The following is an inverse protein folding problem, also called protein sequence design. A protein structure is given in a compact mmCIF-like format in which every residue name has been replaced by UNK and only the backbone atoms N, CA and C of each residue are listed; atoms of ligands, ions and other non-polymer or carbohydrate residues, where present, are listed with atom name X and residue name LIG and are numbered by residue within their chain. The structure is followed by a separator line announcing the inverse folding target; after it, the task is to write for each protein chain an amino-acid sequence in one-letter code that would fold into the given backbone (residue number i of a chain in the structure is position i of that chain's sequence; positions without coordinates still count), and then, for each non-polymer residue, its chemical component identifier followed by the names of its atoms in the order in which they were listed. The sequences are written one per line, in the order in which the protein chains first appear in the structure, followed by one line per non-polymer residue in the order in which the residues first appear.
data_IF_707335730568
#
_entry.id   IF_707335730568
#
_cell.length_a   1.000
_cell.length_b   1.000
_cell.length_c   1.000
_cell.angle_alpha   90.00
_cell.angle_beta   90.00
_cell.angle_gamma   90.00
#
_symmetry.space_group_name_H-M   'P 1'
#
loop_
_entity.id
_entity.type
_entity.pdbx_description
1 polymer ?
#
# COMPACT_ATOMS: atom_id res chain seq x y z
N UNK A 1 1.46 -19.57 14.08
CA UNK A 1 1.40 -19.36 12.76
C UNK A 1 0.65 -18.52 11.86
N UNK A 2 1.03 -17.20 12.23
CA UNK A 2 -0.10 -16.37 11.54
C UNK A 2 -0.39 -16.45 10.31
N UNK A 3 -1.75 -16.00 10.01
CA UNK A 3 -2.23 -15.88 8.20
C UNK A 3 -2.37 -14.15 7.90
N UNK A 4 -1.23 -13.94 7.15
CA UNK A 4 -1.04 -12.80 6.46
C UNK A 4 -1.53 -12.98 5.06
N UNK A 5 -2.48 -11.27 5.24
CA UNK A 5 -2.86 -10.82 3.60
C UNK A 5 -2.28 -9.15 3.73
N UNK A 6 -1.45 -9.44 2.78
CA UNK A 6 -0.97 -7.96 2.41
C UNK A 6 -0.62 -7.68 1.25
N UNK A 7 -0.91 -6.88 0.07
CA UNK A 7 -1.01 -6.57 -1.35
C UNK A 7 -0.73 -4.97 -1.30
N UNK A 8 0.28 -4.25 -0.89
CA UNK A 8 0.57 -2.89 -0.47
C UNK A 8 0.77 -2.45 -2.19
N UNK A 9 0.80 -3.29 -2.92
CA UNK A 9 1.23 -2.26 -4.52
C UNK A 9 -0.31 -2.39 -5.21
N UNK A 10 -0.62 -3.42 -5.15
CA UNK A 10 -2.07 -3.57 -5.17
C UNK A 10 -3.27 -2.52 -4.96
N UNK A 11 -3.05 -1.98 -3.31
CA UNK A 11 -3.62 -1.40 -2.90
C UNK A 11 -3.21 -0.15 -3.00
N UNK A 12 -2.51 0.56 -3.45
CA UNK A 12 -1.62 1.70 -3.76
C UNK A 12 -2.18 2.14 -5.53
N UNK A 13 -2.26 1.07 -6.14
CA UNK A 13 -2.56 0.66 -7.68
C UNK A 13 -4.18 1.22 -7.81
N UNK A 14 -5.28 0.37 -6.70
CA UNK A 14 -6.41 0.76 -6.28
C UNK A 14 -6.44 2.02 -6.21
N UNK A 15 -5.87 2.95 -5.20
CA UNK A 15 -5.86 4.52 -5.13
C UNK A 15 -6.01 5.11 -6.20
N UNK A 16 -4.88 4.93 -6.94
CA UNK A 16 -4.44 5.89 -8.27
C UNK A 16 -5.42 5.47 -9.25
N UNK A 17 -5.97 4.70 -9.48
CA UNK A 17 -7.14 4.15 -10.45
C UNK A 17 -8.27 5.06 -9.59
N UNK A 18 -8.75 5.08 -8.37
CA UNK A 18 -9.46 6.31 -7.76
C UNK A 18 -9.49 7.29 -8.45
N UNK A 19 -8.08 8.03 -7.87
CA UNK A 19 -8.00 9.32 -8.27
C UNK A 19 -8.00 9.95 -9.62
N UNK A 20 -7.52 9.17 -10.96
CA UNK A 20 -7.89 8.97 -11.99
C UNK A 20 -9.05 8.66 -12.48
N UNK A 21 -9.75 8.27 -11.69
CA UNK A 21 -11.70 8.26 -11.85
C UNK A 21 -12.17 9.41 -11.79
N UNK A 22 -12.01 9.61 -10.47
CA UNK A 22 -12.24 10.99 -9.55
C UNK A 22 -11.83 12.17 -10.26
N UNK A 23 -10.73 12.30 -10.79
CA UNK A 23 -10.70 13.47 -12.04
C UNK A 23 -10.85 13.43 -13.29
N UNK A 24 -12.02 12.72 -13.68
CA UNK A 24 -12.68 12.85 -15.13
C UNK A 24 -11.79 11.92 -16.38
N UNK A 25 -10.52 11.94 -15.72
CA UNK A 25 -9.65 10.96 -16.82
C UNK A 25 -9.19 9.49 -15.95
N UNK A 26 -10.52 8.41 -16.09
CA UNK A 26 -10.02 7.49 -15.90
C UNK A 26 -9.33 6.59 -16.66
N UNK A 27 -8.21 5.72 -15.84
CA UNK A 27 -7.14 4.71 -16.56
C UNK A 27 -7.73 3.40 -17.47
N UNK A 28 -7.55 3.20 -18.66
CA UNK A 28 -7.86 2.10 -19.08
C UNK A 28 -8.45 0.70 -17.60
N UNK A 29 -8.92 -0.13 -18.50
CA UNK A 29 -9.44 -1.63 -17.18
C UNK A 29 -8.18 -1.94 -17.16
N UNK A 30 -7.56 -2.65 -18.58
CA UNK A 30 -6.23 -3.40 -18.66
C UNK A 30 -5.01 -2.93 -18.80
N UNK A 31 -4.83 -1.78 -17.95
CA UNK A 31 -3.60 -1.41 -17.91
C UNK A 31 -2.92 -2.16 -16.81
N UNK A 32 -1.67 -2.37 -16.97
CA UNK A 32 -0.79 -2.92 -16.16
C UNK A 32 -0.08 -2.02 -14.93
N UNK A 33 0.13 -2.79 -13.69
CA UNK A 33 0.75 -2.31 -12.48
C UNK A 33 1.82 -1.31 -12.71
N UNK A 34 2.95 -1.23 -13.97
CA UNK A 34 3.72 -0.55 -14.36
C UNK A 34 3.24 0.73 -15.25
N UNK A 35 2.57 0.81 -15.99
CA UNK A 35 1.90 1.75 -16.56
C UNK A 35 1.12 2.22 -15.65
N UNK A 36 0.29 2.19 -14.43
CA UNK A 36 -0.32 3.08 -13.49
C UNK A 36 0.59 3.72 -12.87
N UNK A 37 1.64 3.10 -12.85
CA UNK A 37 2.64 4.05 -11.73
C UNK A 37 2.69 4.80 -12.47
N UNK A 38 3.55 4.97 -13.83
CA UNK A 38 3.85 5.56 -14.48
C UNK A 38 3.11 6.91 -14.78
N UNK A 39 2.29 6.19 -15.05
CA UNK A 39 0.47 7.31 -15.18
C UNK A 39 0.23 8.37 -14.47
N UNK A 40 0.22 8.10 -12.50
CA UNK A 40 0.49 8.52 -11.62
C UNK A 40 1.33 9.67 -11.45
N UNK A 41 2.86 9.42 -11.76
CA UNK A 41 4.06 10.06 -11.88
C UNK A 41 4.01 11.22 -12.64
N UNK A 42 3.81 11.01 -14.15
CA UNK A 42 4.12 11.78 -15.15
C UNK A 42 2.98 13.24 -15.16
N UNK A 43 2.26 13.20 -14.04
CA UNK A 43 0.93 14.84 -13.50
C UNK A 43 2.20 15.16 -13.23
N UNK A 44 3.77 15.27 -12.37
CA UNK A 44 4.44 16.11 -11.68
C UNK A 44 6.02 16.18 -12.39
N UNK A 45 5.98 14.78 -12.86
CA UNK A 45 7.58 14.02 -13.78
C UNK A 45 7.45 15.20 -15.21
N UNK A 46 9.03 15.64 -15.24
CA UNK A 46 9.51 16.34 -16.42
C UNK A 46 9.67 15.54 -17.39
N UNK A 47 9.73 14.06 -17.60
CA UNK A 47 9.80 13.18 -18.56
C UNK A 47 9.32 12.21 -17.95
N UNK A 48 8.41 11.37 -18.98
CA UNK A 48 8.45 9.73 -18.83
C UNK A 48 10.12 9.05 -18.29
N UNK A 49 10.92 9.23 -18.79
CA UNK A 49 11.58 8.05 -18.08
C UNK A 49 11.82 8.73 -16.41
N UNK A 50 11.66 10.09 -16.03
CA UNK A 50 11.78 10.12 -14.37
C UNK A 50 10.40 9.44 -14.12
N UNK A 51 9.29 9.89 -15.00
CA UNK A 51 8.31 8.83 -14.02
C UNK A 51 7.90 7.55 -13.82
N UNK A 52 9.18 7.07 -14.98
CA UNK A 52 8.84 5.42 -14.80
C UNK A 52 10.33 5.13 -13.47
N UNK A 53 11.48 5.95 -13.47
CA UNK A 53 11.90 5.51 -12.06
C UNK A 53 11.53 5.73 -10.83
N UNK A 54 10.84 7.08 -10.58
CA UNK A 54 10.01 7.16 -9.35
C UNK A 54 9.02 6.16 -9.17
N UNK A 55 7.82 5.36 -10.28
CA UNK A 55 7.47 4.15 -10.31
C UNK A 55 8.12 3.20 -10.11
N UNK A 56 9.12 2.81 -10.24
CA UNK A 56 10.63 1.97 -9.77
C UNK A 56 10.55 2.16 -8.50
N UNK A 57 11.19 3.22 -7.89
CA UNK A 57 11.36 3.69 -6.44
C UNK A 57 10.27 2.79 -5.74
N UNK A 58 8.93 4.07 -5.80
CA UNK A 58 7.88 3.25 -4.83
C UNK A 58 7.80 1.86 -5.17
N UNK A 59 7.37 1.41 -5.83
CA UNK A 59 7.66 -0.30 -6.26
C UNK A 59 8.42 -0.99 -5.01
N UNK A 60 9.70 -0.57 -5.06
CA UNK A 60 10.93 -1.11 -4.35
C UNK A 60 10.38 -0.88 -2.86
N UNK A 61 10.07 0.58 -2.75
CA UNK A 61 9.27 1.16 -1.30
C UNK A 61 8.25 -0.05 -0.50
N UNK A 62 7.00 0.62 -1.46
CA UNK A 62 5.63 -0.68 -1.11
C UNK A 62 6.38 -2.24 -0.62
N UNK A 63 6.98 -2.66 -2.01
CA UNK A 63 7.72 -4.42 -1.80
C UNK A 63 8.71 -4.59 -0.02
N UNK A 64 9.37 -3.36 -0.21
CA UNK A 64 10.28 -3.54 1.42
C UNK A 64 9.24 -2.93 2.57
N UNK A 65 8.19 -2.17 2.90
CA UNK A 65 7.30 -2.08 3.33
C UNK A 65 6.74 -3.51 4.12
N UNK A 66 5.99 -3.94 2.82
CA UNK A 66 5.13 -5.54 2.94
C UNK A 66 6.58 -5.98 3.68
N UNK A 67 7.50 -6.44 3.35
CA UNK A 67 8.45 -7.53 3.36
C UNK A 67 8.51 -6.85 5.17
N UNK A 68 8.65 -5.90 5.24
CA UNK A 68 9.30 -5.55 6.78
C UNK A 68 7.83 -5.82 7.76
N UNK A 69 6.55 -5.69 7.29
CA UNK A 69 5.83 -6.42 8.15
C UNK A 69 5.67 -7.48 8.26
N UNK A 70 5.80 -8.44 7.12
CA UNK A 70 5.73 -10.04 7.90
C UNK A 70 7.38 -10.82 8.31
N UNK A 71 8.39 -9.54 8.48
CA UNK A 71 9.32 -10.14 8.80
C UNK A 71 8.79 -9.65 10.59
N UNK A 72 8.52 -8.76 10.95
CA UNK A 72 8.20 -8.45 11.78
C UNK A 72 6.65 -8.65 12.86
N UNK A 73 6.27 -9.09 12.06
CA UNK A 73 4.45 -9.72 12.42
C UNK A 73 4.78 -10.67 13.78
N UNK A 74 5.38 -11.66 13.91
CA UNK A 74 5.29 -12.21 15.45
C UNK A 74 5.90 -11.50 16.42
N UNK A 75 7.03 -10.86 16.40
CA UNK A 75 8.17 -9.93 17.19
C UNK A 75 7.64 -8.84 17.76
N UNK A 76 6.89 -8.17 16.68
CA UNK A 76 6.78 -6.65 17.01
C UNK A 76 4.81 -6.16 16.86
N UNK A 77 4.73 -7.11 15.57
CA UNK A 77 3.27 -6.41 15.00
C UNK A 77 2.26 -6.01 15.72
N UNK A 78 2.42 -8.05 15.68
CA UNK A 78 1.33 -8.83 16.40
C UNK A 78 0.95 -8.42 17.82
N UNK A 79 2.08 -8.33 18.93
CA UNK A 79 1.83 -8.15 20.27
C UNK A 79 1.29 -6.62 20.62
N UNK A 80 1.75 -5.72 19.39
CA UNK A 80 1.45 -4.08 19.42
C UNK A 80 0.49 -4.34 19.43
N UNK A 81 -0.11 -4.85 18.59
CA UNK A 81 -1.79 -4.98 17.92
C UNK A 81 -2.72 -5.16 19.19
N UNK A 82 -2.01 -6.65 19.86
CA UNK A 82 -2.83 -7.34 20.93
C UNK A 82 -3.19 -6.38 21.92
N UNK A 83 -1.88 -5.39 22.39
CA UNK A 83 -2.00 -4.96 23.20
C UNK A 83 -2.70 -3.39 22.94
N UNK A 84 -2.89 -2.85 22.20
CA UNK A 84 -3.32 -1.56 21.78
C UNK A 84 -5.17 -1.62 21.63
N UNK A 85 -5.15 -2.89 20.65
CA UNK A 85 -6.44 -3.30 20.12
C UNK A 85 -7.49 -4.18 21.33
N UNK A 86 -6.69 -5.42 21.64
CA UNK A 86 -7.69 -6.49 22.16
C UNK A 86 -7.83 -7.74 21.36
N UNK A 87 -7.43 -7.25 20.04
CA UNK A 87 -7.30 -8.32 18.97
C UNK A 87 -6.75 -9.75 19.15
N UNK A 88 -7.06 -10.65 19.78
CA UNK A 88 -6.36 -12.01 19.95
C UNK A 88 -6.35 -13.15 18.62
N UNK A 89 -7.18 -12.71 17.54
CA UNK A 89 -6.96 -13.17 16.40
C UNK A 89 -5.69 -13.92 15.76
N UNK A 90 -5.45 -14.59 14.65
CA UNK A 90 -4.45 -15.18 14.38
C UNK A 90 -4.66 -14.71 12.64
N UNK A 91 -5.28 -14.27 12.15
CA UNK A 91 -5.22 -13.70 10.98
C UNK A 91 -5.17 -12.03 10.86
N UNK A 92 -4.53 -11.92 9.82
CA UNK A 92 -3.97 -10.20 9.83
C UNK A 92 -4.00 -9.68 8.66
N UNK A 93 -4.99 -8.67 8.20
CA UNK A 93 -5.02 -8.38 6.38
C UNK A 93 -4.58 -6.85 6.71
N UNK A 94 -3.51 -6.57 6.06
CA UNK A 94 -2.56 -5.19 5.89
C UNK A 94 -3.26 -4.72 4.82
N UNK A 95 -3.68 -3.25 4.77
CA UNK A 95 -4.09 -2.53 3.51
C UNK A 95 -3.62 -0.69 3.71
N UNK A 96 -3.09 -0.85 2.64
CA UNK A 96 -2.38 0.62 1.85
C UNK A 96 -3.52 1.89 2.23
N UNK A 97 -3.39 2.86 2.56
CA UNK A 97 -4.59 4.01 2.44
C UNK A 97 -3.66 5.02 2.57
N UNK A 98 -5.05 6.28 1.49
CA UNK A 98 -4.27 7.28 1.60
C UNK A 98 -5.56 8.13 1.81
N UNK A 99 -5.20 9.07 3.11
CA UNK A 99 -6.13 9.47 4.29
C UNK A 99 -5.31 10.82 4.91
N UNK A 100 -5.04 11.85 4.51
CA UNK A 100 -4.53 12.80 4.45
C UNK A 100 -3.18 12.62 5.33
N UNK A 101 -2.34 11.62 4.55
CA UNK A 101 -1.27 11.12 4.14
C UNK A 101 -1.14 9.62 3.95
N UNK A 102 -0.40 9.06 3.78
CA UNK A 102 -0.11 7.18 3.26
C UNK A 102 0.18 7.07 4.70
N UNK A 103 -0.60 5.68 5.00
CA UNK A 103 -1.00 4.32 6.44
C UNK A 103 -1.05 3.26 5.89
N UNK A 104 -0.54 2.36 6.61
CA UNK A 104 -1.12 0.86 7.08
C UNK A 104 -2.10 0.80 7.52
N UNK A 105 -3.11 -0.16 7.40
CA UNK A 105 -4.32 -0.35 8.59
C UNK A 105 -4.24 -1.66 8.35
N UNK A 106 -4.39 -2.27 9.39
CA UNK A 106 -4.79 -3.87 10.06
C UNK A 106 -6.13 -3.77 10.16
N UNK A 107 -6.84 -4.52 9.29
CA UNK A 107 -8.29 -3.90 8.83
C UNK A 107 -9.26 -5.14 9.58
N UNK A 108 -8.57 -6.13 10.66
CA UNK A 108 -9.38 -6.48 11.53
C UNK A 108 -9.56 -6.29 13.17
N UNK A 109 -8.21 -5.49 13.56
CA UNK A 109 -8.34 -4.82 14.61
C UNK A 109 -8.55 -3.28 14.16
N UNK A 110 -8.37 -2.46 13.39
CA UNK A 110 -8.71 -1.33 12.89
C UNK A 110 -7.18 -0.52 13.39
N UNK A 111 -6.40 -1.33 13.39
CA UNK A 111 -5.05 -0.61 13.88
C UNK A 111 -4.40 0.07 12.63
N UNK A 112 -3.27 1.12 12.78
CA UNK A 112 -3.24 1.84 12.40
C UNK A 112 -0.80 1.71 12.49
N UNK A 113 -0.36 1.31 11.19
CA UNK A 113 0.68 0.81 11.87
C UNK A 113 1.62 1.87 12.03
N UNK A 114 2.40 2.37 12.61
CA UNK A 114 3.10 3.77 12.49
C UNK A 114 4.38 3.38 12.06
N UNK A 115 4.02 4.53 10.70
CA UNK A 115 5.24 4.20 9.53
C UNK A 115 6.56 5.29 10.07
#
# INVERSE_FOLDING_TARGET
MYEITIDLIRDWNDTVKEIFRGSGYPLPENISDEEIGIAYFMQTAQSEEEAAQLSAENRVRLSSLQQTIADNLESVIAPDIRSRTGYEGTQFSFKWVYNNGEHIVEERSSYRIPL
#
